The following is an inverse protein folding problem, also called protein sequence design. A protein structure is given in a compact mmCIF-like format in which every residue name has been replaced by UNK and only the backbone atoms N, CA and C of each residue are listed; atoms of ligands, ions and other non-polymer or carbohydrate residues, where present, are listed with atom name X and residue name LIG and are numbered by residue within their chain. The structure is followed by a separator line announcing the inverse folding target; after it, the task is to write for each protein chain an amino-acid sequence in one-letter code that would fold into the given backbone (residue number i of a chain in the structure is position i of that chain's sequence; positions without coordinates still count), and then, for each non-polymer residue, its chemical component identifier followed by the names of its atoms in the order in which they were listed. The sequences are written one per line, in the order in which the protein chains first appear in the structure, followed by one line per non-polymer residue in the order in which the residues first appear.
data_IF_510212873062
#
_entry.id   IF_510212873062
#
_cell.length_a   1.000
_cell.length_b   1.000
_cell.length_c   1.000
_cell.angle_alpha   90.00
_cell.angle_beta   90.00
_cell.angle_gamma   90.00
#
_symmetry.space_group_name_H-M   'P 1'
#
loop_
_entity.id
_entity.type
_entity.pdbx_description
1 polymer ?
#
# COMPACT_ATOMS: atom_id res chain seq x y z
N UNK A 1 -55.44 47.56 34.98
CA UNK A 1 -54.33 47.77 34.03
C UNK A 1 -53.50 46.88 34.44
N UNK A 2 -53.01 45.68 33.49
CA UNK A 2 -52.51 44.70 33.68
C UNK A 2 -51.58 44.31 32.28
N UNK A 3 -50.60 44.59 32.91
CA UNK A 3 -49.36 44.87 31.42
C UNK A 3 -48.70 43.46 31.45
N UNK A 4 -48.63 42.59 30.65
CA UNK A 4 -48.07 41.37 30.03
C UNK A 4 -46.69 41.89 29.25
N UNK A 5 -45.59 41.41 30.03
CA UNK A 5 -44.26 41.37 29.70
C UNK A 5 -43.88 40.46 28.78
N UNK A 6 -44.53 40.31 27.45
CA UNK A 6 -43.60 39.09 26.54
C UNK A 6 -41.84 38.82 26.86
N UNK A 7 -41.31 38.45 27.28
CA UNK A 7 -39.74 37.98 26.90
C UNK A 7 -39.55 36.99 25.80
N UNK A 8 -39.33 37.85 24.86
CA UNK A 8 -38.53 36.74 23.63
C UNK A 8 -37.12 36.06 23.63
N UNK A 9 -37.36 34.68 24.12
CA UNK A 9 -36.26 34.37 24.02
C UNK A 9 -35.45 33.74 22.81
N UNK A 10 -34.65 34.70 22.29
CA UNK A 10 -33.91 34.12 20.58
C UNK A 10 -32.67 33.01 20.84
N UNK A 11 -33.42 31.94 20.36
CA UNK A 11 -32.32 30.72 20.79
C UNK A 11 -31.64 30.00 19.24
N UNK A 12 -30.06 31.03 19.76
CA UNK A 12 -29.14 30.78 18.50
C UNK A 12 -29.00 29.20 18.36
N UNK A 13 -29.11 28.75 17.27
CA UNK A 13 -28.52 27.14 17.05
C UNK A 13 -27.01 27.62 16.29
N UNK A 14 -26.18 27.26 17.03
CA UNK A 14 -25.16 27.00 16.44
C UNK A 14 -24.66 25.57 15.70
N UNK A 15 -25.02 26.09 14.53
CA UNK A 15 -24.28 25.12 13.46
C UNK A 15 -23.49 24.46 13.64
N UNK A 16 -22.13 23.73 14.03
CA UNK A 16 -20.95 23.22 14.04
C UNK A 16 -20.84 22.83 12.97
N UNK A 17 -20.45 23.17 12.08
CA UNK A 17 -19.92 22.56 10.64
C UNK A 17 -18.57 21.77 11.15
N UNK A 18 -19.03 20.64 11.50
CA UNK A 18 -17.75 19.78 11.28
C UNK A 18 -17.02 19.08 9.99
N UNK A 19 -16.11 20.30 9.67
CA UNK A 19 -15.09 20.10 8.61
C UNK A 19 -14.48 18.64 8.85
N UNK A 20 -15.14 17.10 8.46
CA UNK A 20 -14.39 15.94 8.08
C UNK A 20 -12.95 16.27 7.56
N UNK A 21 -11.98 16.85 7.77
CA UNK A 21 -10.91 16.65 7.46
C UNK A 21 -10.66 14.86 7.07
N UNK A 22 -10.08 14.58 6.27
CA UNK A 22 -9.93 13.06 5.39
C UNK A 22 -8.95 13.11 6.26
N UNK A 23 -8.94 12.42 7.64
CA UNK A 23 -7.70 12.23 8.25
C UNK A 23 -6.22 11.64 7.39
N UNK A 24 -5.28 12.32 7.19
CA UNK A 24 -4.33 12.28 6.11
C UNK A 24 -3.58 10.91 6.59
N UNK A 25 -3.03 9.91 5.04
CA UNK A 25 -2.48 8.51 5.80
C UNK A 25 -1.17 8.93 6.13
N UNK A 26 -1.12 8.23 7.20
CA UNK A 26 0.06 8.14 7.51
C UNK A 26 1.02 6.64 7.26
N UNK A 27 1.82 6.81 7.20
CA UNK A 27 3.77 5.88 7.12
C UNK A 27 3.18 5.49 8.83
N UNK A 28 3.38 4.40 8.83
CA UNK A 28 3.34 3.97 10.35
C UNK A 28 4.55 2.31 10.43
N UNK A 29 5.89 3.00 10.37
CA UNK A 29 7.02 2.23 10.31
C UNK A 29 7.32 0.90 10.94
N UNK A 30 7.24 -0.23 11.10
CA UNK A 30 7.51 -1.15 11.40
C UNK A 30 8.74 -2.34 11.23
N UNK A 31 9.74 -2.09 12.32
CA UNK A 31 10.83 -2.67 12.11
C UNK A 31 10.53 -4.64 11.63
N UNK A 32 9.64 -4.96 12.52
CA UNK A 32 9.16 -6.44 12.36
C UNK A 32 8.65 -6.91 11.35
N UNK A 33 7.94 -5.69 10.45
CA UNK A 33 6.93 -6.27 9.27
C UNK A 33 8.51 -6.21 8.36
N UNK A 34 8.44 -8.08 7.90
CA UNK A 34 9.04 -8.45 7.06
C UNK A 34 9.30 -7.97 5.78
N UNK A 35 8.35 -7.77 5.29
CA UNK A 35 8.53 -7.03 4.29
C UNK A 35 8.49 -5.66 3.83
N UNK A 36 8.30 -5.07 4.52
CA UNK A 36 8.43 -3.55 4.68
C UNK A 36 10.14 -3.45 5.13
N UNK A 37 10.60 -4.07 5.79
CA UNK A 37 12.34 -4.31 6.83
C UNK A 37 13.12 -4.56 5.42
N UNK A 38 12.44 -5.24 4.45
CA UNK A 38 13.36 -5.85 3.32
C UNK A 38 13.27 -5.23 1.98
N UNK A 39 11.72 -4.70 1.98
CA UNK A 39 11.28 -4.51 -0.16
C UNK A 39 11.78 -3.59 -0.89
N UNK A 40 12.59 -2.86 -0.29
CA UNK A 40 13.18 -1.40 -1.17
C UNK A 40 14.46 -1.93 -1.73
N UNK A 41 14.72 -2.02 -3.44
CA UNK A 41 15.90 -2.48 -4.13
C UNK A 41 14.81 -2.73 -5.30
N UNK A 42 16.12 -3.57 -5.70
CA UNK A 42 15.80 -3.75 -7.68
C UNK A 42 15.60 -5.85 -7.36
N UNK A 43 14.95 -6.24 -8.37
CA UNK A 43 14.24 -7.40 -8.14
C UNK A 43 13.92 -7.77 -9.96
N UNK A 44 14.26 -8.91 -10.12
CA UNK A 44 14.28 -9.74 -11.33
C UNK A 44 13.58 -10.69 -10.97
N UNK A 45 12.95 -11.16 -12.49
CA UNK A 45 12.06 -12.70 -12.48
C UNK A 45 13.12 -13.92 -11.67
N UNK A 46 12.66 -14.41 -11.03
CA UNK A 46 13.66 -15.78 -10.84
C UNK A 46 12.95 -16.94 -11.21
N UNK A 47 13.35 -17.07 -12.49
CA UNK A 47 13.00 -18.22 -13.98
C UNK A 47 12.50 -19.51 -13.31
N UNK A 48 13.28 -20.40 -12.36
CA UNK A 48 13.04 -21.97 -12.04
C UNK A 48 12.03 -21.53 -11.10
N UNK A 49 12.36 -20.99 -9.96
CA UNK A 49 10.94 -20.96 -9.44
C UNK A 49 9.60 -20.06 -9.23
N UNK A 50 9.68 -19.55 -10.31
CA UNK A 50 8.76 -19.03 -11.33
C UNK A 50 7.81 -19.92 -12.21
N UNK A 51 8.36 -20.47 -12.88
CA UNK A 51 7.93 -21.92 -13.66
C UNK A 51 7.58 -23.09 -12.44
N UNK A 52 8.53 -23.14 -11.41
CA UNK A 52 7.91 -24.36 -10.32
C UNK A 52 6.29 -24.18 -9.91
N UNK A 53 6.33 -22.38 -9.53
CA UNK A 53 5.26 -22.50 -8.75
C UNK A 53 4.13 -22.16 -10.01
N UNK A 54 4.04 -21.49 -11.45
CA UNK A 54 3.23 -21.54 -12.41
C UNK A 54 2.86 -22.18 -13.36
N UNK A 55 4.02 -23.27 -13.59
CA UNK A 55 4.43 -23.99 -14.68
C UNK A 55 5.07 -23.60 -15.98
N UNK A 56 5.41 -22.22 -16.00
CA UNK A 56 6.19 -21.64 -17.01
C UNK A 56 7.20 -19.99 -16.31
N UNK A 57 7.96 -20.18 -17.08
CA UNK A 57 8.94 -19.51 -16.43
C UNK A 57 9.22 -18.22 -16.97
N UNK A 58 8.06 -17.57 -17.60
CA UNK A 58 7.80 -16.46 -18.34
C UNK A 58 6.59 -15.57 -17.09
N UNK A 59 6.92 -14.48 -16.72
CA UNK A 59 6.17 -13.61 -15.85
C UNK A 59 5.71 -12.33 -17.04
N UNK A 60 4.82 -11.83 -16.78
CA UNK A 60 4.15 -10.71 -17.57
C UNK A 60 4.88 -9.28 -17.05
N UNK A 61 5.65 -9.48 -15.85
CA UNK A 61 6.84 -8.49 -15.40
C UNK A 61 8.42 -9.30 -14.92
N UNK A 62 8.60 -8.76 -15.58
CA UNK A 62 10.28 -9.24 -15.78
C UNK A 62 10.77 -8.53 -14.21
N UNK A 63 11.08 -7.08 -14.30
CA UNK A 63 11.42 -6.22 -13.59
C UNK A 63 10.72 -5.38 -12.65
N UNK A 64 11.52 -5.26 -11.08
CA UNK A 64 10.85 -4.32 -10.51
C UNK A 64 12.06 -3.51 -9.43
N UNK A 65 11.59 -2.74 -9.41
CA UNK A 65 11.83 -1.66 -8.22
C UNK A 65 11.25 -0.91 -7.23
N UNK A 66 11.40 -0.94 -5.74
CA UNK A 66 10.71 -0.28 -4.72
C UNK A 66 11.59 0.65 -3.82
N UNK A 67 11.15 2.22 -4.07
CA UNK A 67 11.87 2.95 -3.46
C UNK A 67 10.98 3.61 -2.61
N UNK A 68 11.67 3.80 -1.30
CA UNK A 68 10.43 4.37 -0.47
C UNK A 68 10.70 6.05 -0.32
N UNK A 69 9.43 6.43 0.04
CA UNK A 69 9.17 7.20 -0.42
C UNK A 69 7.75 7.60 0.73
N UNK A 70 7.78 7.82 2.29
CA UNK A 70 6.80 8.32 3.21
C UNK A 70 5.80 9.44 2.99
N UNK A 71 6.14 10.44 2.09
CA UNK A 71 5.28 11.44 1.30
C UNK A 71 4.40 11.26 0.92
N UNK A 72 3.96 10.38 -0.43
CA UNK A 72 3.57 8.97 -0.94
C UNK A 72 2.01 9.24 -0.32
N UNK A 73 2.36 8.57 0.58
CA UNK A 73 0.74 8.32 1.72
C UNK A 73 -0.37 9.45 1.50
N UNK A 74 0.90 10.44 1.74
CA UNK A 74 0.01 12.06 2.42
C UNK A 74 -0.90 12.67 1.08
N UNK A 75 -0.43 11.94 -0.37
CA UNK A 75 -1.24 12.27 -1.29
C UNK A 75 -2.13 11.19 -2.16
N UNK A 76 -2.51 10.08 -1.07
CA UNK A 76 -2.97 9.29 -1.74
C UNK A 76 -4.61 9.22 -2.07
N UNK A 77 -4.93 8.55 -3.25
CA UNK A 77 -6.31 9.14 -3.95
C UNK A 77 -7.27 9.00 -2.67
N UNK A 78 -8.74 9.28 -2.00
CA UNK A 78 -9.76 9.07 -1.36
C UNK A 78 -9.78 7.73 -1.36
N UNK A 79 -10.02 6.95 -2.58
CA UNK A 79 -10.49 5.56 -2.38
C UNK A 79 -9.57 4.69 -1.33
N UNK A 80 -8.09 4.81 -1.70
CA UNK A 80 -7.42 4.61 -0.68
C UNK A 80 -7.27 4.70 0.55
N UNK A 81 -7.73 6.05 0.89
CA UNK A 81 -7.98 6.62 2.29
C UNK A 81 -9.36 6.11 2.85
N UNK A 82 -10.49 5.95 1.88
CA UNK A 82 -11.54 4.95 2.58
C UNK A 82 -10.91 3.59 2.83
N UNK A 83 -10.41 3.00 2.09
CA UNK A 83 -10.21 1.48 1.94
C UNK A 83 -9.52 1.23 3.39
N UNK A 84 -8.08 1.79 3.56
CA UNK A 84 -7.69 2.02 4.69
C UNK A 84 -8.45 2.04 6.06
N UNK A 85 -9.14 2.71 6.19
CA UNK A 85 -10.07 3.54 7.22
C UNK A 85 -11.05 2.61 7.42
N UNK A 86 -12.11 2.06 6.18
CA UNK A 86 -12.92 1.49 6.58
C UNK A 86 -12.43 -0.27 7.39
N UNK A 87 -11.30 -0.95 6.74
CA UNK A 87 -10.38 -1.72 7.45
C UNK A 87 -9.32 -2.20 8.32
N UNK A 88 -9.44 -0.80 8.82
CA UNK A 88 -8.62 -0.61 9.68
C UNK A 88 -7.11 -0.85 9.79
N UNK A 89 -6.83 -0.66 8.06
CA UNK A 89 -5.52 -1.22 7.84
C UNK A 89 -4.31 -0.28 8.07
N UNK A 90 -2.97 -1.01 8.08
CA UNK A 90 -2.21 0.15 8.92
C UNK A 90 -1.15 0.24 7.76
N UNK A 91 -0.39 1.19 7.31
CA UNK A 91 0.39 1.69 6.29
C UNK A 91 1.94 1.52 6.75
N UNK A 92 3.10 0.10 6.34
CA UNK A 92 3.83 0.16 6.76
C UNK A 92 4.95 0.95 6.04
N UNK A 93 4.97 0.64 4.97
CA UNK A 93 5.95 1.65 3.88
C UNK A 93 4.84 2.33 2.48
N UNK A 94 5.45 3.41 2.35
CA UNK A 94 5.40 3.87 0.97
C UNK A 94 6.08 4.39 0.47
N UNK A 95 5.56 4.89 -1.34
CA UNK A 95 6.63 5.47 -1.86
C UNK A 95 6.39 4.83 -3.40
N UNK A 96 7.31 4.70 -4.17
CA UNK A 96 7.38 4.56 -5.52
C UNK A 96 7.82 2.96 -6.04
N UNK A 97 7.09 2.23 -7.05
CA UNK A 97 7.67 1.11 -7.40
C UNK A 97 7.40 1.26 -8.98
N UNK A 98 8.41 0.38 -9.76
CA UNK A 98 8.80 0.50 -10.90
C UNK A 98 8.53 -0.56 -11.73
N UNK A 99 8.03 -0.79 -12.67
CA UNK A 99 7.25 -1.97 -13.15
C UNK A 99 8.06 -2.40 -14.57
N UNK A 100 8.66 -3.14 -15.06
CA UNK A 100 9.76 -2.92 -16.05
C UNK A 100 9.48 -1.45 -16.98
N UNK A 101 10.10 -0.62 -15.93
CA UNK A 101 10.80 0.91 -16.38
C UNK A 101 9.24 1.77 -15.79
N UNK A 102 8.13 1.47 -15.80
CA UNK A 102 6.87 2.49 -15.79
C UNK A 102 6.65 2.38 -14.14
N UNK A 103 6.61 3.87 -13.19
CA UNK A 103 6.13 4.29 -12.29
C UNK A 103 5.00 4.45 -11.72
N UNK A 104 4.82 3.69 -10.40
CA UNK A 104 3.67 3.87 -9.60
C UNK A 104 3.65 4.18 -8.18
N UNK A 105 2.85 4.75 -7.69
CA UNK A 105 2.77 5.14 -6.31
C UNK A 105 2.54 3.85 -5.54
N UNK A 106 2.81 3.66 -4.79
CA UNK A 106 2.14 2.58 -3.80
C UNK A 106 1.88 2.94 -2.13
N UNK A 107 1.04 2.16 -1.36
CA UNK A 107 1.28 1.58 0.11
C UNK A 107 1.98 0.05 0.33
N UNK A 108 2.41 -0.17 1.18
CA UNK A 108 2.50 -1.65 2.07
C UNK A 108 1.44 -1.58 3.12
N UNK A 109 1.00 -2.30 2.63
CA UNK A 109 -0.21 -2.50 3.80
C UNK A 109 -0.44 -3.81 3.88
N UNK A 110 -1.70 -4.16 4.57
CA UNK A 110 -2.55 -5.95 5.01
C UNK A 110 -3.73 -5.77 4.41
N UNK A 111 -4.30 -6.95 3.98
CA UNK A 111 -5.39 -6.88 3.33
C UNK A 111 -6.12 -8.38 4.85
N UNK A 112 -6.86 -8.48 5.58
CA UNK A 112 -7.28 -9.89 6.32
C UNK A 112 -5.83 -10.47 6.86
N UNK A 113 -4.72 -9.84 7.32
CA UNK A 113 -3.12 -10.38 7.49
C UNK A 113 -2.17 -10.55 6.68
N UNK A 114 -2.89 -10.55 5.30
CA UNK A 114 -2.13 -10.84 4.34
C UNK A 114 -1.58 -9.56 3.99
N UNK A 115 0.34 -9.85 3.91
CA UNK A 115 0.66 -8.43 3.13
C UNK A 115 0.17 -7.94 1.86
N UNK A 116 0.17 -6.86 1.28
CA UNK A 116 -0.32 -6.27 0.09
C UNK A 116 0.45 -5.05 -0.50
N UNK A 117 0.34 -4.64 -1.81
CA UNK A 117 0.56 -3.74 -2.13
C UNK A 117 -0.39 -3.31 -3.13
N UNK A 118 -0.78 -2.31 -2.50
CA UNK A 118 -1.74 -1.25 -2.93
C UNK A 118 -1.21 -0.12 -3.90
N UNK A 119 -1.15 0.17 -4.84
CA UNK A 119 -1.02 0.67 -5.91
C UNK A 119 -1.98 1.57 -6.92
N UNK A 120 -1.51 2.87 -7.34
CA UNK A 120 -2.84 3.52 -8.63
C UNK A 120 -2.07 4.37 -9.38
N UNK A 121 -2.27 3.62 -10.86
CA UNK A 121 -1.69 4.32 -12.15
C UNK A 121 -2.14 5.55 -12.57
N UNK A 122 -3.39 5.81 -11.92
CA UNK A 122 -4.53 6.91 -11.84
C UNK A 122 -5.23 7.23 -10.54
N UNK A 123 -5.30 8.64 -10.36
CA UNK A 123 -6.30 8.97 -8.85
C UNK A 123 -7.69 8.05 -9.15
N UNK A 124 -8.32 7.69 -10.63
CA UNK A 124 -9.08 6.91 -10.50
C UNK A 124 -9.14 5.17 -10.45
N UNK A 125 -8.02 4.87 -10.41
CA UNK A 125 -7.50 3.71 -10.43
C UNK A 125 -6.69 2.89 -9.41
N UNK A 126 -7.72 2.31 -8.62
CA UNK A 126 -6.66 1.77 -7.21
C UNK A 126 -6.34 0.12 -7.48
N UNK A 127 -5.17 -0.31 -8.05
CA UNK A 127 -5.09 -2.05 -7.81
C UNK A 127 -4.35 -2.52 -6.20
N UNK A 128 -4.04 -3.77 -6.09
CA UNK A 128 -4.00 -4.26 -5.20
C UNK A 128 -3.19 -5.60 -5.54
N UNK A 129 -1.88 -6.00 -4.92
CA UNK A 129 -1.84 -7.66 -5.14
C UNK A 129 -1.27 -8.28 -3.47
N UNK A 130 -0.99 -9.56 -3.62
CA UNK A 130 -0.67 -9.61 -2.05
C UNK A 130 1.29 -10.02 -2.37
N UNK A 131 1.92 -9.39 -1.56
CA UNK A 131 2.94 -9.64 -1.59
C UNK A 131 4.20 -10.92 -0.07
N UNK A 132 4.58 -11.59 -0.70
CA UNK A 132 5.23 -12.19 0.31
C UNK A 132 7.16 -12.11 0.05
N UNK A 133 7.73 -12.34 1.31
CA UNK A 133 9.40 -12.07 1.18
C UNK A 133 9.58 -13.43 2.22
N UNK A 134 11.01 -13.77 1.60
CA UNK A 134 11.47 -14.73 2.24
C UNK A 134 12.68 -13.89 2.85
N UNK A 135 13.02 -13.87 3.83
CA UNK A 135 14.13 -13.51 4.30
C UNK A 135 15.01 -14.16 4.35
N UNK A 136 16.65 -14.14 3.46
CA UNK A 136 17.47 -15.03 3.73
C UNK A 136 19.14 -14.50 4.47
N UNK A 137 20.12 -15.76 4.91
CA UNK A 137 20.96 -15.23 5.98
C UNK A 137 21.63 -14.01 5.05
N UNK A 138 21.86 -13.62 3.86
CA UNK A 138 22.09 -12.67 2.67
C UNK A 138 21.25 -12.04 2.01
N UNK A 139 21.11 -10.66 2.98
CA UNK A 139 20.20 -9.74 1.66
C UNK A 139 20.28 -9.75 0.23
N UNK A 140 21.26 -9.74 -0.37
CA UNK A 140 21.34 -10.40 -1.68
C UNK A 140 21.00 -11.54 -2.09
N UNK A 141 20.41 -13.06 -1.26
CA UNK A 141 19.39 -14.12 -1.62
C UNK A 141 18.21 -13.93 -0.94
N UNK A 142 17.84 -12.80 -0.46
CA UNK A 142 16.47 -12.81 -0.14
C UNK A 142 15.12 -12.91 -1.64
N UNK A 143 14.00 -13.47 -1.34
CA UNK A 143 13.18 -14.21 -2.09
C UNK A 143 12.02 -13.51 -1.83
N UNK A 144 11.23 -12.17 -3.16
CA UNK A 144 10.29 -11.65 -3.04
C UNK A 144 9.21 -12.60 -3.84
N UNK A 145 7.49 -12.53 -3.48
CA UNK A 145 7.06 -13.83 -4.10
C UNK A 145 5.98 -12.16 -4.70
N UNK A 146 5.17 -12.23 -5.54
CA UNK A 146 4.16 -11.39 -6.11
C UNK A 146 3.00 -12.32 -6.65
N UNK A 147 1.80 -12.23 -5.65
CA UNK A 147 0.64 -12.95 -6.34
C UNK A 147 -0.21 -11.40 -6.89
N UNK A 148 -1.18 -12.49 -7.01
CA UNK A 148 -2.30 -11.26 -7.53
C UNK A 148 -3.73 -11.41 -6.35
N UNK A 149 -4.72 -10.30 -6.48
CA UNK A 149 -5.70 -10.03 -5.87
C UNK A 149 -6.44 -11.15 -5.04
N UNK A 150 -6.49 -12.30 -6.04
CA UNK A 150 -7.09 -13.56 -5.47
C UNK A 150 -5.89 -14.49 -4.79
N UNK A 151 -6.58 -14.99 -3.84
CA UNK A 151 -5.45 -15.88 -3.34
C UNK A 151 -5.31 -17.37 -3.37
N UNK A 152 -5.93 -17.77 -4.72
CA UNK A 152 -6.17 -18.88 -5.61
C UNK A 152 -4.99 -19.06 -6.75
N UNK A 153 -4.46 -18.43 -7.01
CA UNK A 153 -3.97 -17.90 -7.69
C UNK A 153 -2.10 -18.07 -7.63
N UNK A 154 -1.44 -18.54 -8.76
CA UNK A 154 -0.14 -18.73 -7.95
C UNK A 154 1.13 -17.65 -8.37
N UNK A 155 1.84 -17.91 -7.36
CA UNK A 155 2.89 -16.43 -7.21
C UNK A 155 3.80 -16.38 -7.73
N UNK A 156 4.60 -15.34 -8.18
CA UNK A 156 5.94 -15.25 -9.15
C UNK A 156 6.91 -14.91 -8.27
N UNK A 157 7.87 -15.49 -8.91
CA UNK A 157 9.41 -15.43 -7.86
C UNK A 157 9.99 -14.59 -8.36
N UNK A 158 10.74 -13.78 -7.03
CA UNK A 158 11.98 -13.04 -7.46
C UNK A 158 12.73 -12.87 -6.98
N UNK A 159 13.80 -12.75 -7.51
CA UNK A 159 15.46 -12.16 -6.59
C UNK A 159 15.60 -11.00 -6.85
N UNK A 160 16.74 -10.23 -5.48
CA UNK A 160 17.39 -9.25 -5.87
C UNK A 160 18.59 -9.04 -6.69
N UNK A 161 18.45 -7.89 -7.69
CA UNK A 161 19.41 -7.59 -8.61
C UNK A 161 20.77 -7.53 -8.18
N UNK A 162 21.71 -8.00 -8.11
CA UNK A 162 22.86 -7.17 -7.52
C UNK A 162 23.48 -5.96 -7.81
N UNK A 163 23.48 -5.04 -6.91
CA UNK A 163 24.00 -3.74 -6.89
C UNK A 163 25.36 -4.02 -7.08
N UNK A 164 26.04 -3.85 -8.33
CA UNK A 164 27.58 -4.21 -8.49
C UNK A 164 27.90 -2.80 -7.84
N UNK A 165 28.39 -3.01 -6.50
CA UNK A 165 29.23 -2.22 -5.63
C UNK A 165 30.74 -1.35 -6.49
#
# INVERSE_FOLDING_TARGET
MTRYTVTFLLASIWLIFQTVTAGELKVEPDKENVVASRLEGSWQIHGSLTRRLTGSAKSRVAKLLFITEPSVAENAPDEVAKLIKKYKMRIYMAGYMSVDGKDYPFVLTHIRGNPHIVYWPTKLNVESFNVMLAVAKNKQQDLLFIGNDFNNRPFFAFERVRTNK
#
